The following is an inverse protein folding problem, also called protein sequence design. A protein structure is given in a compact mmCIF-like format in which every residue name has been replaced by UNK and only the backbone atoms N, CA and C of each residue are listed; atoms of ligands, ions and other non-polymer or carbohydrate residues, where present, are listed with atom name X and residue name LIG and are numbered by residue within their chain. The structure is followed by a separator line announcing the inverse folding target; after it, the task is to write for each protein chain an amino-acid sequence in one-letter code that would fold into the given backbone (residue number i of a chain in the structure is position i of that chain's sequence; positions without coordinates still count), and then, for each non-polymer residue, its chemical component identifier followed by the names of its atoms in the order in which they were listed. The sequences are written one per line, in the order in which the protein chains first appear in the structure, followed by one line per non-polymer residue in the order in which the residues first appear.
data_IF_018826644664
#
_entry.id   IF_018826644664
#
_cell.length_a   1.000
_cell.length_b   1.000
_cell.length_c   1.000
_cell.angle_alpha   90.00
_cell.angle_beta   90.00
_cell.angle_gamma   90.00
#
_symmetry.space_group_name_H-M   'P 1'
#
loop_
_entity.id
_entity.type
_entity.pdbx_description
1 polymer ?
#
# COMPACT_ATOMS: atom_id res chain seq x y z
N UNK A 1 -0.79 13.19 -12.05
CA UNK A 1 -2.22 13.99 -11.34
C UNK A 1 -1.89 12.80 -10.27
N UNK A 2 -2.17 12.99 -9.01
CA UNK A 2 -2.55 12.29 -7.91
C UNK A 2 -3.82 11.27 -8.24
N UNK A 3 -3.13 10.03 -6.93
CA UNK A 3 -4.05 8.68 -7.34
C UNK A 3 -4.63 8.00 -6.33
N UNK A 4 -5.25 7.26 -6.26
CA UNK A 4 -6.24 6.78 -5.14
C UNK A 4 -6.63 5.14 -5.64
N UNK A 5 -5.92 4.92 -6.76
CA UNK A 5 -5.73 3.41 -7.37
C UNK A 5 -5.02 2.90 -7.78
N UNK A 6 -4.83 1.54 -8.09
CA UNK A 6 -3.19 0.55 -8.22
C UNK A 6 -3.03 1.10 -9.38
N UNK A 7 -2.10 0.69 -9.46
CA UNK A 7 -0.80 1.63 -10.58
C UNK A 7 -0.11 0.52 -11.42
N UNK A 8 -0.21 0.68 -12.97
CA UNK A 8 0.79 -0.37 -13.58
C UNK A 8 1.95 -0.30 -13.33
N UNK A 9 2.69 -1.52 -13.18
CA UNK A 9 4.25 -1.69 -12.99
C UNK A 9 4.97 -0.49 -12.68
N UNK A 10 4.83 0.60 -13.71
CA UNK A 10 5.71 1.97 -13.97
C UNK A 10 5.35 3.00 -13.15
N UNK A 11 4.01 2.75 -12.61
CA UNK A 11 3.31 4.20 -11.54
C UNK A 11 2.87 4.93 -12.59
N UNK A 12 2.93 4.83 -14.04
CA UNK A 12 2.10 5.79 -14.63
C UNK A 12 0.85 5.69 -15.83
N UNK A 13 -0.24 4.86 -14.49
CA UNK A 13 -1.45 4.37 -15.27
C UNK A 13 -2.03 3.69 -14.12
N UNK A 14 -3.36 3.98 -14.14
CA UNK A 14 -3.88 3.21 -13.49
C UNK A 14 -4.64 1.83 -13.65
N UNK A 15 -4.66 0.69 -12.71
CA UNK A 15 -4.69 -0.43 -12.86
C UNK A 15 -5.65 -1.04 -11.49
N UNK A 16 -6.35 -2.56 -12.13
CA UNK A 16 -7.76 -2.85 -11.17
C UNK A 16 -6.68 -3.22 -9.87
N UNK A 17 -6.03 -3.72 -10.05
CA UNK A 17 -4.69 -4.57 -9.51
C UNK A 17 -3.59 -4.60 -9.42
N UNK A 18 -2.89 -5.00 -8.41
CA UNK A 18 -1.22 -4.94 -8.35
C UNK A 18 -0.70 -5.87 -7.36
N UNK A 19 -0.01 -7.00 -7.79
CA UNK A 19 0.85 -7.76 -6.65
C UNK A 19 1.93 -7.75 -6.85
N UNK A 20 2.75 -7.20 -5.59
CA UNK A 20 4.73 -7.55 -5.78
C UNK A 20 4.64 -8.48 -4.55
N UNK A 21 5.46 -8.89 -5.12
CA UNK A 21 6.40 -10.05 -4.56
C UNK A 21 7.86 -9.51 -4.58
N UNK A 22 8.32 -9.26 -2.80
CA UNK A 22 10.21 -9.06 -2.75
C UNK A 22 10.58 -10.22 -2.38
N UNK A 23 11.14 -11.37 -2.75
CA UNK A 23 12.26 -12.24 -1.87
C UNK A 23 12.68 -11.59 -0.93
N UNK A 24 13.51 -12.45 0.09
CA UNK A 24 14.65 -12.00 0.93
C UNK A 24 15.92 -11.62 0.07
N UNK A 25 16.70 -10.38 0.44
CA UNK A 25 17.62 -9.96 0.13
C UNK A 25 17.67 -9.10 -1.25
N UNK A 26 16.67 -9.02 -1.96
CA UNK A 26 15.81 -8.51 -3.05
C UNK A 26 15.45 -7.20 -3.15
N UNK A 27 16.11 -5.98 -3.46
CA UNK A 27 15.78 -4.75 -3.20
C UNK A 27 14.09 -4.09 -3.90
N UNK A 28 14.52 -4.80 -5.09
CA UNK A 28 13.34 -4.44 -6.26
C UNK A 28 11.69 -5.37 -5.64
N UNK A 29 12.13 -6.81 -5.85
CA UNK A 29 11.10 -7.80 -5.99
C UNK A 29 10.43 -7.81 -7.80
N UNK A 30 9.23 -8.46 -7.57
CA UNK A 30 8.97 -8.93 -8.76
C UNK A 30 7.58 -8.45 -8.97
N UNK A 31 6.74 -8.25 -9.91
CA UNK A 31 5.19 -7.60 -10.07
C UNK A 31 4.82 -8.26 -11.01
N UNK A 32 3.30 -8.40 -10.67
CA UNK A 32 2.24 -8.92 -11.78
C UNK A 32 0.88 -7.87 -11.42
N UNK A 33 1.02 -7.35 -12.66
CA UNK A 33 -0.16 -6.25 -12.83
C UNK A 33 -1.35 -6.83 -14.34
N UNK A 34 -2.16 -6.29 -14.13
CA UNK A 34 -3.36 -6.79 -15.53
C UNK A 34 -3.06 -7.10 -16.80
N UNK A 35 -2.06 -6.34 -17.32
CA UNK A 35 -1.57 -6.29 -18.51
C UNK A 35 -0.67 -6.68 -18.84
N UNK A 36 -0.03 -7.47 -17.58
CA UNK A 36 0.87 -8.69 -17.91
C UNK A 36 0.67 -10.21 -17.80
N UNK A 37 0.70 -11.24 -18.55
CA UNK A 37 0.51 -12.62 -18.15
C UNK A 37 1.38 -13.29 -17.14
N UNK A 38 2.53 -12.72 -16.92
CA UNK A 38 3.59 -13.25 -15.71
C UNK A 38 4.12 -12.15 -14.76
N UNK A 39 4.36 -12.86 -14.22
CA UNK A 39 5.31 -11.74 -12.99
C UNK A 39 6.82 -11.23 -13.80
N UNK A 40 7.07 -10.20 -13.87
CA UNK A 40 7.83 -9.02 -13.85
C UNK A 40 8.85 -8.96 -13.00
N UNK A 41 10.04 -8.18 -13.46
CA UNK A 41 10.91 -7.57 -12.33
C UNK A 41 10.18 -6.16 -12.01
N UNK A 42 10.68 -5.86 -11.17
CA UNK A 42 9.73 -4.28 -10.52
C UNK A 42 10.61 -3.34 -10.80
N UNK A 43 10.12 -2.27 -11.65
CA UNK A 43 11.42 -1.60 -12.27
C UNK A 43 12.25 -0.89 -11.57
N UNK A 44 11.98 -0.44 -10.13
CA UNK A 44 13.04 0.10 -9.01
C UNK A 44 13.16 -0.74 -7.81
N UNK A 45 13.86 0.04 -7.32
CA UNK A 45 13.78 -0.71 -5.78
C UNK A 45 12.90 0.29 -5.28
N UNK A 46 12.71 -0.92 -3.86
CA UNK A 46 11.65 -0.48 -2.82
C UNK A 46 11.55 1.06 -2.38
N UNK A 47 12.38 1.90 -2.23
CA UNK A 47 13.11 2.82 -1.83
C UNK A 47 12.80 3.90 -2.28
N UNK A 48 12.69 3.92 -3.78
CA UNK A 48 12.57 4.93 -4.36
C UNK A 48 11.26 5.26 -4.57
N UNK A 49 10.58 6.61 -4.30
CA UNK A 49 9.24 7.80 -4.43
C UNK A 49 8.46 7.82 -5.32
N UNK A 50 9.20 7.12 -6.70
CA UNK A 50 8.85 7.15 -7.86
C UNK A 50 9.05 6.32 -9.02
N UNK A 51 8.70 6.08 -10.31
CA UNK A 51 8.40 5.10 -11.22
C UNK A 51 8.06 3.46 -10.93
N UNK A 52 7.83 3.58 -10.29
CA UNK A 52 7.42 1.77 -9.64
C UNK A 52 5.82 1.95 -8.97
N UNK A 53 4.70 1.13 -9.18
CA UNK A 53 3.14 0.96 -9.19
C UNK A 53 3.13 1.63 -7.06
N UNK A 54 3.72 0.51 -6.61
CA UNK A 54 3.20 0.69 -4.78
C UNK A 54 3.66 2.12 -4.48
N UNK A 55 4.99 2.62 -4.67
CA UNK A 55 5.05 3.87 -4.64
C UNK A 55 3.93 5.15 -5.05
N UNK A 56 3.88 4.94 -6.37
CA UNK A 56 2.87 5.88 -6.57
C UNK A 56 1.49 5.73 -5.95
N UNK A 57 1.24 4.33 -5.71
CA UNK A 57 -0.27 4.12 -4.75
C UNK A 57 -0.50 4.82 -3.62
N UNK A 58 0.57 4.70 -3.15
CA UNK A 58 1.23 5.40 -1.35
C UNK A 58 0.78 6.41 -1.44
N UNK A 59 1.77 7.53 -2.78
CA UNK A 59 2.07 8.84 -2.54
C UNK A 59 0.83 10.11 -2.13
N UNK A 60 -0.28 9.04 -1.41
CA UNK A 60 -1.24 10.55 -0.80
C UNK A 60 -1.02 9.67 0.48
N UNK A 61 -0.82 8.70 0.80
CA UNK A 61 -0.13 8.47 2.55
C UNK A 61 0.95 8.91 2.93
N UNK A 62 1.84 9.28 2.32
CA UNK A 62 3.07 9.60 2.57
C UNK A 62 2.97 11.53 2.32
N UNK A 63 2.39 11.71 1.54
CA UNK A 63 2.06 13.57 0.93
C UNK A 63 1.17 13.83 1.54
N UNK A 64 0.71 15.61 1.30
CA UNK A 64 -0.33 16.14 1.74
C UNK A 64 -1.27 16.53 0.34
N UNK A 65 -2.24 15.02 -0.07
CA UNK A 65 -3.06 15.68 -1.05
C UNK A 65 -4.40 15.68 -0.13
N UNK A 66 -4.93 16.98 -0.09
CA UNK A 66 -6.10 17.49 0.11
C UNK A 66 -7.23 16.97 0.07
N UNK A 67 -7.38 16.29 -1.35
CA UNK A 67 -8.90 15.43 -2.27
C UNK A 67 -8.53 13.93 -1.69
N UNK A 68 -7.71 13.78 -0.76
CA UNK A 68 -7.48 12.70 -0.66
C UNK A 68 -7.35 12.01 0.91
N UNK A 69 -8.29 10.85 1.35
CA UNK A 69 -8.57 10.42 2.97
C UNK A 69 -7.18 8.87 2.84
N UNK A 70 -7.31 8.96 3.85
CA UNK A 70 -6.43 7.27 4.12
C UNK A 70 -6.74 6.77 5.64
N UNK A 71 -6.89 5.99 5.77
CA UNK A 71 -6.29 4.94 7.34
C UNK A 71 -5.47 3.81 6.54
N UNK A 72 -4.52 4.23 7.81
CA UNK A 72 -3.82 2.76 7.59
C UNK A 72 -3.94 1.61 9.14
N UNK A 73 -3.54 0.91 9.23
CA UNK A 73 -3.62 -0.73 10.03
C UNK A 73 -2.74 -1.37 9.89
N UNK A 74 -2.02 -1.18 11.24
CA UNK A 74 -0.43 -2.24 11.24
C UNK A 74 -0.70 -2.99 12.68
N UNK A 75 -0.42 -4.09 13.07
CA UNK A 75 0.16 -4.59 14.18
C UNK A 75 1.54 -4.58 14.85
N UNK A 76 2.48 -3.99 14.15
CA UNK A 76 3.55 -3.25 14.32
C UNK A 76 3.56 -1.99 13.71
N UNK A 77 3.01 -1.13 13.87
CA UNK A 77 3.04 0.31 13.22
C UNK A 77 4.43 1.38 13.71
N UNK A 78 5.05 1.99 13.04
CA UNK A 78 6.10 2.62 13.35
C UNK A 78 5.75 3.57 14.38
N UNK A 79 6.89 3.66 15.75
CA UNK A 79 6.65 4.67 16.65
C UNK A 79 5.24 4.19 17.71
N UNK A 80 4.94 2.99 17.63
CA UNK A 80 3.63 3.04 18.32
C UNK A 80 4.38 1.58 19.33
N UNK A 81 4.54 1.55 20.72
CA UNK A 81 4.51 0.57 21.78
C UNK A 81 3.51 -0.02 22.43
N UNK A 82 3.39 -1.20 22.50
CA UNK A 82 2.39 -1.84 22.85
C UNK A 82 1.00 -2.69 22.58
N UNK A 83 0.79 -1.94 20.85
CA UNK A 83 -0.01 -2.57 19.99
C UNK A 83 -0.78 -4.15 20.60
N UNK A 84 -2.15 -4.01 21.51
CA UNK A 84 -2.13 -5.25 21.37
C UNK A 84 -3.27 -6.03 20.71
N UNK A 85 -3.51 -6.63 19.50
CA UNK A 85 -4.33 -6.82 18.47
C UNK A 85 -4.80 -7.85 18.16
N UNK A 86 -5.94 -8.66 18.14
CA UNK A 86 -6.07 -10.42 17.96
C UNK A 86 -5.26 -10.59 16.53
N UNK A 87 -5.87 -9.53 15.46
CA UNK A 87 -5.00 -9.97 14.22
C UNK A 87 -3.65 -9.37 13.63
N UNK A 88 -2.74 -10.21 12.68
CA UNK A 88 -1.36 -9.68 12.14
C UNK A 88 -1.75 -8.85 11.14
N UNK A 89 -2.69 -8.86 10.75
CA UNK A 89 -2.75 -8.19 8.74
C UNK A 89 -2.51 -6.22 9.27
N UNK A 90 -1.83 -6.00 7.72
CA UNK A 90 -1.51 -5.01 7.56
C UNK A 90 -1.94 -4.01 6.53
N UNK A 91 -2.35 -3.13 6.16
CA UNK A 91 -2.56 -2.42 5.15
C UNK A 91 -2.79 -1.10 5.31
N UNK A 92 -3.61 -0.50 3.82
CA UNK A 92 -4.05 0.79 3.51
C UNK A 92 -4.70 1.14 3.11
N UNK A 93 -5.95 2.05 3.09
CA UNK A 93 -6.88 2.08 2.32
C UNK A 93 -7.19 3.62 2.07
N UNK A 94 -6.97 3.74 0.25
CA UNK A 94 -6.49 5.05 0.29
C UNK A 94 -8.33 5.52 -0.19
N UNK A 95 -8.77 6.93 -0.38
CA UNK A 95 -10.02 7.44 -1.27
C UNK A 95 -10.03 8.87 -1.48
N UNK A 96 -10.58 8.69 -2.96
CA UNK A 96 -10.85 10.38 -3.55
C UNK A 96 -11.76 10.58 -2.54
N UNK A 97 -11.65 12.03 -2.28
CA UNK A 97 -12.81 12.80 -1.24
C UNK A 97 -14.16 12.95 -2.56
N UNK A 98 -13.20 13.47 -3.84
CA UNK A 98 -14.55 14.41 -4.78
C UNK A 98 -14.57 13.47 -5.68
N UNK A 99 -13.50 12.20 -5.81
CA UNK A 99 -14.40 11.37 -7.22
C UNK A 99 -14.72 9.74 -6.33
N UNK A 100 -16.52 9.76 -6.51
CA UNK A 100 -16.81 8.14 -6.70
C UNK A 100 -16.58 7.36 -6.77
N UNK A 101 -16.30 5.93 -6.31
CA UNK A 101 -15.75 4.75 -6.52
C UNK A 101 -14.17 5.18 -7.06
N UNK A 102 -13.33 5.84 -5.69
CA UNK A 102 -12.21 6.11 -6.87
C UNK A 102 -11.01 5.52 -5.15
N UNK A 103 -11.15 4.37 -5.15
CA UNK A 103 -10.25 3.77 -3.47
C UNK A 103 -9.66 2.74 -4.06
N UNK A 104 -8.17 2.44 -3.09
CA UNK A 104 -7.55 1.21 -3.39
C UNK A 104 -7.22 0.60 -1.95
N UNK A 105 -7.04 -0.34 -1.65
CA UNK A 105 -7.16 -1.02 -0.63
C UNK A 105 -5.65 -2.32 -0.72
N UNK A 106 -4.54 -1.65 -0.02
CA UNK A 106 -3.49 -2.06 -0.50
C UNK A 106 -3.35 -3.13 1.31
N UNK A 107 -3.02 -4.66 0.76
CA UNK A 107 -2.59 -5.05 1.95
C UNK A 107 -0.96 -6.09 2.33
N UNK A 108 -0.56 -5.95 3.16
CA UNK A 108 0.86 -6.07 3.19
C UNK A 108 1.43 -6.89 4.05
N UNK A 109 2.43 -6.90 4.11
CA UNK A 109 3.08 -8.55 5.11
C UNK A 109 5.13 -7.49 6.11
N UNK A 110 4.96 -5.69 5.20
CA UNK A 110 5.99 -5.33 5.52
C UNK A 110 5.69 -4.98 6.71
N UNK A 111 6.31 -4.92 8.56
CA UNK A 111 6.36 -4.10 9.21
C UNK A 111 6.54 -2.61 9.37
N UNK A 112 5.95 -2.02 10.09
CA UNK A 112 6.52 -0.51 10.14
C UNK A 112 6.31 0.00 9.06
N UNK A 113 5.00 -0.38 7.66
CA UNK A 113 5.09 0.65 6.45
C UNK A 113 3.81 0.46 6.13
N UNK A 114 3.69 1.45 5.64
CA UNK A 114 4.01 2.83 5.13
C UNK A 114 4.30 3.14 6.49
N UNK A 115 5.68 4.54 6.79
CA UNK A 115 5.17 5.56 7.54
C UNK A 115 4.17 6.76 7.32
N UNK A 116 3.10 6.98 7.51
CA UNK A 116 2.24 7.89 7.08
C UNK A 116 3.01 9.60 7.05
N UNK A 117 2.60 10.63 6.43
CA UNK A 117 3.13 12.04 6.37
C UNK A 117 4.57 11.91 6.43
N UNK A 118 5.19 11.02 6.23
CA UNK A 118 6.46 11.13 5.86
C UNK A 118 7.14 11.24 4.91
N UNK A 119 8.26 11.28 4.67
CA UNK A 119 9.23 10.82 3.47
C UNK A 119 9.21 9.11 2.50
N UNK A 120 9.01 9.40 1.72
CA UNK A 120 8.63 8.06 1.08
C UNK A 120 9.68 6.68 1.32
N UNK A 121 9.59 5.33 2.18
CA UNK A 121 11.11 5.18 2.29
C UNK A 121 10.82 3.22 2.31
N UNK A 122 11.14 2.69 2.41
CA UNK A 122 10.63 1.13 2.47
C UNK A 122 11.95 0.71 3.55
N UNK A 123 11.53 0.17 4.47
CA UNK A 123 12.26 -0.27 5.42
C UNK A 123 13.08 -0.88 5.86
N UNK A 124 14.46 -0.62 6.81
CA UNK A 124 15.78 -1.39 5.79
C UNK A 124 15.88 -2.52 6.67
N UNK A 125 15.18 -3.04 7.51
CA UNK A 125 15.21 -4.25 8.50
C UNK A 125 14.66 -5.33 7.57
N UNK A 126 13.76 -4.87 6.74
CA UNK A 126 12.99 -5.59 5.81
C UNK A 126 13.52 -6.16 4.64
N UNK A 127 14.64 -5.51 4.22
CA UNK A 127 15.48 -6.03 3.42
C UNK A 127 15.73 -7.37 3.31
N UNK A 128 16.23 -8.41 4.17
CA UNK A 128 16.50 -9.45 4.69
C UNK A 128 14.85 -10.02 4.71
N UNK A 129 13.84 -9.91 5.03
CA UNK A 129 12.84 -10.65 4.90
C UNK A 129 12.28 -10.84 3.20
N UNK A 130 11.33 -11.64 3.14
CA UNK A 130 10.49 -11.80 2.27
C UNK A 130 9.26 -10.94 2.23
N UNK A 131 8.62 -10.54 1.54
CA UNK A 131 7.63 -9.80 1.50
C UNK A 131 6.41 -9.97 0.36
N UNK A 132 5.23 -9.74 0.46
CA UNK A 132 3.96 -10.11 -0.39
C UNK A 132 3.23 -8.80 -0.03
N UNK A 133 2.57 -7.94 -0.73
CA UNK A 133 2.21 -6.50 -1.28
C UNK A 133 1.32 -7.04 -1.98
N UNK A 134 -0.42 -6.78 -1.96
CA UNK A 134 -1.28 -6.58 -3.06
C UNK A 134 -2.25 -4.91 -2.45
N UNK A 135 -2.27 -4.90 -3.64
CA UNK A 135 -3.32 -3.71 -4.28
C UNK A 135 -4.57 -4.32 -4.73
N UNK A 136 -5.96 -3.46 -4.67
CA UNK A 136 -6.78 -3.70 -4.82
C UNK A 136 -8.15 -2.54 -5.45
N UNK A 137 -8.16 -1.91 -6.65
CA UNK A 137 -8.58 -0.91 -6.56
C UNK A 137 -10.31 -1.40 -6.59
N UNK A 138 -10.77 -0.96 -5.82
CA UNK A 138 -12.29 -1.06 -4.95
C UNK A 138 -13.49 -0.10 -5.28
N UNK A 139 -14.49 0.20 -4.86
CA UNK A 139 -15.54 0.70 -4.94
C UNK A 139 -15.38 1.27 -3.33
N UNK A 140 -16.68 2.58 -3.18
CA UNK A 140 -16.28 3.20 -1.67
C UNK A 140 -17.07 1.87 -1.33
N UNK A 141 -18.45 2.13 -1.79
CA UNK A 141 -19.22 0.72 -1.65
C UNK A 141 -18.72 -0.15 -0.87
N UNK A 142 -17.70 -0.70 -1.24
CA UNK A 142 -16.78 -2.09 -0.44
C UNK A 142 -15.90 -1.96 0.67
N UNK A 143 -15.65 -0.44 1.18
CA UNK A 143 -15.12 0.15 1.83
C UNK A 143 -15.63 -0.33 3.91
N UNK A 144 -16.65 -0.50 3.45
CA UNK A 144 -17.39 -0.74 5.01
C UNK A 144 -17.64 -1.94 5.19
N UNK A 145 -17.56 -3.06 4.58
CA UNK A 145 -17.38 -4.57 4.76
C UNK A 145 -16.02 -4.72 5.07
N UNK A 146 -14.84 -4.14 4.20
CA UNK A 146 -13.41 -4.47 4.45
C UNK A 146 -13.51 -3.80 5.72
N UNK A 147 -13.62 -2.75 6.17
CA UNK A 147 -13.74 -2.31 7.72
C UNK A 147 -14.04 -3.18 8.88
N UNK A 148 -14.99 -3.71 8.64
CA UNK A 148 -15.83 -4.99 9.55
C UNK A 148 -15.00 -6.15 9.57
N UNK A 149 -14.58 -6.79 8.32
CA UNK A 149 -13.93 -7.70 8.38
C UNK A 149 -12.23 -7.69 9.20
N UNK A 150 -11.65 -6.56 9.09
CA UNK A 150 -10.26 -6.49 9.61
C UNK A 150 -10.30 -6.21 10.94
N UNK A 151 -11.68 -6.60 11.90
CA UNK A 151 -11.60 -5.90 13.29
C UNK A 151 -10.37 -5.10 13.62
N UNK A 152 -10.28 -3.94 13.28
CA UNK A 152 -9.00 -3.32 12.96
C UNK A 152 -9.57 -2.38 14.76
N UNK A 153 -8.16 -2.62 15.31
CA UNK A 153 -8.62 -2.02 16.70
C UNK A 153 -7.01 -0.91 16.77
N UNK A 154 -6.57 -0.98 16.02
CA UNK A 154 -5.40 0.22 15.43
C UNK A 154 -5.48 0.89 14.25
N UNK A 155 -6.76 1.88 14.62
CA UNK A 155 -7.02 3.01 13.72
C UNK A 155 -5.87 4.11 13.42
N UNK A 156 -4.88 4.10 12.84
CA UNK A 156 -4.55 5.76 12.03
C UNK A 156 -5.20 6.47 11.57
N UNK A 157 -6.14 7.13 11.93
CA UNK A 157 -7.06 8.09 10.85
C UNK A 157 -6.37 9.68 10.81
N UNK A 158 -5.59 9.49 9.71
CA UNK A 158 -5.31 10.98 9.37
C UNK A 158 -5.71 11.54 7.58
#
# INVERSE_FOLDING_TARGET
AQTSKCQVAAGNGEADWAILYKPPGDKAGKILVPVREAWAANPRNLENDRDHSFAKALESVVGNHREKSFFAYNNAASGVIGIKTKSNSKGVVILDVNAADSAAWIVHTVPGYPVPKVQYTFPASEYANGHLLICLTISESQIEPIGLFTYIEVLILI
#
